data_IF_197424471226
#
_entry.id   IF_197424471226
#
_cell.length_a   1.000
_cell.length_b   1.000
_cell.length_c   1.000
_cell.angle_alpha   90.00
_cell.angle_beta   90.00
_cell.angle_gamma   90.00
#
_symmetry.space_group_name_H-M   'P 1'
#
loop_
_entity.id
_entity.type
_entity.pdbx_description
1 polymer ?
#
# COMPACT_ATOMS: atom_id res chain seq x y z
N UNK A 1 -50.46 -41.08 18.99
CA UNK A 1 -51.88 -40.93 18.38
C UNK A 1 -52.81 -41.92 18.56
N UNK A 2 -52.84 -43.01 19.30
CA UNK A 2 -53.61 -43.99 20.06
C UNK A 2 -53.73 -43.57 21.66
N UNK A 3 -53.07 -42.42 22.61
CA UNK A 3 -53.30 -42.31 24.04
C UNK A 3 -53.80 -40.77 23.92
N UNK A 4 -53.71 -39.84 23.31
CA UNK A 4 -53.77 -38.25 23.23
C UNK A 4 -54.72 -37.90 22.27
N UNK A 5 -56.18 -37.68 22.75
CA UNK A 5 -56.83 -37.37 22.09
C UNK A 5 -57.09 -36.20 20.94
N UNK A 6 -55.66 -35.38 21.57
CA UNK A 6 -55.74 -33.47 20.95
C UNK A 6 -54.35 -33.61 20.50
N UNK A 7 -54.67 -33.58 19.27
CA UNK A 7 -53.31 -33.23 17.98
C UNK A 7 -52.74 -31.98 18.81
N UNK A 8 -52.80 -31.32 19.34
CA UNK A 8 -52.39 -30.24 19.82
C UNK A 8 -50.98 -30.52 21.17
N UNK A 9 -51.51 -31.26 22.19
CA UNK A 9 -50.96 -31.95 23.22
C UNK A 9 -49.33 -33.00 22.52
N UNK A 10 -50.28 -34.02 21.50
CA UNK A 10 -49.19 -34.56 20.11
C UNK A 10 -47.79 -34.04 19.22
N UNK A 11 -48.34 -32.78 18.82
CA UNK A 11 -47.56 -31.71 18.30
C UNK A 11 -46.40 -31.29 19.44
N UNK A 12 -47.11 -30.97 20.60
CA UNK A 12 -45.95 -30.39 21.59
C UNK A 12 -45.17 -31.45 21.65
N UNK A 13 -45.56 -32.28 22.38
CA UNK A 13 -44.49 -33.93 22.48
C UNK A 13 -43.61 -33.89 21.12
N UNK A 14 -43.62 -33.68 19.94
CA UNK A 14 -43.31 -33.99 19.40
C UNK A 14 -41.88 -33.20 19.06
N UNK A 15 -42.79 -31.93 19.26
CA UNK A 15 -42.11 -30.76 18.91
C UNK A 15 -40.39 -30.85 20.21
N UNK A 16 -41.05 -30.73 21.23
CA UNK A 16 -40.07 -31.18 22.66
C UNK A 16 -38.99 -32.33 22.28
N UNK A 17 -39.40 -32.99 21.57
CA UNK A 17 -38.73 -34.74 21.47
C UNK A 17 -37.48 -33.92 20.32
N UNK A 18 -38.00 -33.18 19.54
CA UNK A 18 -37.53 -32.63 17.95
C UNK A 18 -35.97 -31.95 18.74
N UNK A 19 -36.72 -30.80 19.88
CA UNK A 19 -35.72 -29.88 20.29
C UNK A 19 -34.54 -30.54 21.19
N UNK A 20 -35.24 -31.88 22.11
CA UNK A 20 -34.39 -32.64 23.08
C UNK A 20 -32.85 -33.17 21.81
N UNK A 21 -33.06 -33.41 20.35
CA UNK A 21 -32.42 -34.53 19.78
C UNK A 21 -31.21 -33.43 18.90
N UNK A 22 -31.56 -32.08 18.77
CA UNK A 22 -31.11 -31.16 18.27
C UNK A 22 -29.94 -30.55 19.18
N UNK A 23 -28.74 -30.81 18.58
CA UNK A 23 -27.11 -30.48 19.42
C UNK A 23 -27.37 -29.02 19.28
N UNK A 24 -27.76 -28.30 20.14
CA UNK A 24 -27.83 -26.95 20.41
C UNK A 24 -26.59 -26.33 20.51
N UNK A 25 -25.84 -27.10 21.29
CA UNK A 25 -24.29 -26.64 21.98
C UNK A 25 -23.46 -26.34 21.03
N UNK A 26 -23.69 -27.16 19.84
CA UNK A 26 -22.71 -27.07 18.14
C UNK A 26 -22.71 -25.30 17.73
N UNK A 27 -23.64 -25.02 17.34
CA UNK A 27 -23.89 -23.54 16.91
C UNK A 27 -23.37 -22.15 17.69
N UNK A 28 -23.58 -22.43 19.04
CA UNK A 28 -23.39 -21.70 20.17
C UNK A 28 -21.12 -21.88 20.44
N UNK A 29 -20.64 -23.52 20.43
CA UNK A 29 -19.33 -23.33 20.56
C UNK A 29 -19.10 -22.86 19.28
N UNK A 30 -19.45 -23.40 17.62
CA UNK A 30 -19.07 -22.14 16.60
C UNK A 30 -18.70 -20.60 16.59
N UNK A 31 -20.23 -20.27 16.79
CA UNK A 31 -20.44 -19.07 17.29
C UNK A 31 -18.93 -18.57 18.06
N UNK A 32 -18.60 -18.79 19.10
CA UNK A 32 -17.72 -18.90 20.21
C UNK A 32 -16.39 -18.40 19.67
N UNK A 33 -16.00 -19.65 19.13
CA UNK A 33 -14.76 -20.24 18.75
C UNK A 33 -14.43 -18.77 17.29
N UNK A 34 -15.76 -18.43 16.36
CA UNK A 34 -15.06 -17.58 15.89
C UNK A 34 -15.16 -16.32 16.26
N UNK A 35 -15.93 -16.05 17.44
CA UNK A 35 -15.63 -14.82 18.09
C UNK A 35 -14.29 -14.67 19.09
N UNK A 36 -13.83 -15.93 19.09
CA UNK A 36 -12.68 -15.45 19.48
C UNK A 36 -11.27 -15.43 18.96
N UNK A 37 -11.26 -15.84 17.79
CA UNK A 37 -10.41 -15.75 16.11
C UNK A 37 -10.18 -14.54 15.61
N UNK A 38 -11.97 -13.98 15.90
CA UNK A 38 -12.01 -12.70 15.37
C UNK A 38 -11.56 -11.46 16.06
N UNK A 39 -11.61 -11.56 17.14
CA UNK A 39 -10.72 -11.20 19.13
C UNK A 39 -9.05 -11.21 18.67
N UNK A 40 -8.20 -12.26 18.63
CA UNK A 40 -6.95 -12.70 18.13
C UNK A 40 -6.47 -11.69 17.45
N UNK A 41 -7.38 -11.87 15.77
CA UNK A 41 -7.30 -11.12 14.99
C UNK A 41 -7.04 -9.58 14.86
N UNK A 42 -7.98 -9.10 15.88
CA UNK A 42 -7.83 -7.73 16.01
C UNK A 42 -7.06 -7.52 16.77
N UNK A 43 -6.67 -8.20 17.90
CA UNK A 43 -5.43 -7.87 18.53
C UNK A 43 -3.35 -7.47 17.81
N UNK A 44 -3.96 -8.20 16.90
CA UNK A 44 -2.82 -8.15 15.76
C UNK A 44 -2.72 -7.20 14.75
N UNK A 45 -4.15 -6.60 14.74
CA UNK A 45 -4.13 -5.26 13.83
C UNK A 45 -5.21 -5.66 12.52
N UNK A 46 -5.64 -6.84 12.55
CA UNK A 46 -6.41 -7.08 11.66
C UNK A 46 -7.94 -7.02 11.83
N UNK A 47 -8.34 -6.12 11.18
CA UNK A 47 -9.96 -5.77 11.22
C UNK A 47 -11.10 -7.32 10.14
N UNK A 48 -11.83 -7.79 11.07
CA UNK A 48 -12.81 -8.74 10.83
C UNK A 48 -13.89 -8.08 10.45
N UNK A 49 -14.37 -8.09 8.87
CA UNK A 49 -15.77 -7.63 8.87
C UNK A 49 -16.99 -8.89 8.67
N UNK A 50 -15.88 -9.69 8.65
CA UNK A 50 -17.66 -11.33 8.16
C UNK A 50 -16.65 -12.11 8.97
N UNK A 51 -17.53 -12.79 9.80
CA UNK A 51 -17.05 -14.30 11.03
C UNK A 51 -16.44 -14.90 9.95
N UNK A 52 -17.41 -15.67 8.99
CA UNK A 52 -17.05 -16.24 8.06
C UNK A 52 -15.67 -15.99 7.63
N UNK A 53 -14.86 -15.32 7.09
CA UNK A 53 -13.47 -14.93 7.07
C UNK A 53 -12.61 -15.50 7.98
N UNK A 54 -13.22 -16.05 9.03
CA UNK A 54 -12.06 -16.59 10.06
C UNK A 54 -12.31 -18.02 10.25
N UNK A 55 -13.04 -18.26 9.43
CA UNK A 55 -13.40 -20.07 8.92
C UNK A 55 -12.24 -20.58 7.68
N UNK A 56 -12.38 -19.61 6.39
CA UNK A 56 -11.85 -19.18 5.29
C UNK A 56 -10.40 -19.18 5.53
N UNK A 57 -9.83 -18.19 6.34
CA UNK A 57 -8.68 -17.85 6.49
C UNK A 57 -7.73 -19.35 6.93
N UNK A 58 -8.40 -19.85 8.13
CA UNK A 58 -8.07 -21.24 8.69
C UNK A 58 -7.81 -22.67 7.78
N UNK A 59 -8.78 -22.27 6.95
CA UNK A 59 -8.88 -23.53 5.89
C UNK A 59 -7.84 -23.08 4.58
N UNK A 60 -7.17 -22.15 4.32
CA UNK A 60 -6.26 -21.96 3.10
C UNK A 60 -5.10 -22.61 3.04
N UNK A 61 -5.07 -22.92 2.23
CA UNK A 61 -3.88 -23.84 2.09
C UNK A 61 -2.54 -23.34 0.89
N UNK A 62 -3.16 -22.00 0.09
CA UNK A 62 -1.87 -21.40 -0.67
C UNK A 62 -2.44 -19.71 -0.30
N UNK A 63 -1.58 -18.92 0.10
CA UNK A 63 -1.32 -17.76 0.43
C UNK A 63 -0.66 -16.88 -1.02
N UNK A 64 -1.78 -16.21 -1.98
CA UNK A 64 -0.97 -15.31 -2.81
C UNK A 64 -0.65 -13.56 -2.32
N UNK A 65 0.37 -13.25 -2.86
CA UNK A 65 0.68 -11.78 -2.21
C UNK A 65 1.16 -11.28 -3.02
N UNK A 66 1.11 -9.93 -3.10
CA UNK A 66 1.65 -8.80 -3.86
C UNK A 66 3.29 -8.69 -2.94
N UNK A 67 3.98 -8.15 -3.42
CA UNK A 67 5.26 -8.32 -3.00
C UNK A 67 5.73 -6.75 -2.49
N UNK A 68 5.33 -5.36 -3.70
CA UNK A 68 5.18 -4.38 -2.98
C UNK A 68 4.63 -4.07 -1.73
N UNK A 69 4.76 -3.42 -0.67
CA UNK A 69 4.27 -2.92 0.80
C UNK A 69 3.50 -4.47 1.23
N UNK A 70 3.91 -5.71 1.15
CA UNK A 70 3.36 -6.94 1.65
C UNK A 70 4.44 -7.49 2.39
N UNK A 71 5.77 -8.09 1.49
CA UNK A 71 6.64 -8.90 1.38
C UNK A 71 7.86 -7.85 1.63
N UNK A 72 7.81 -6.68 0.81
CA UNK A 72 8.78 -5.63 1.04
C UNK A 72 7.95 -4.38 2.22
N UNK A 73 8.74 -3.53 2.94
CA UNK A 73 8.41 -2.69 3.49
C UNK A 73 7.84 -1.30 2.74
N UNK A 74 7.87 -0.81 1.11
CA UNK A 74 7.33 -0.06 0.64
C UNK A 74 8.78 0.78 0.50
N UNK A 75 9.41 1.02 0.97
CA UNK A 75 10.65 1.59 0.91
C UNK A 75 11.58 1.85 -0.21
N UNK A 76 11.90 2.75 -0.37
CA UNK A 76 13.18 2.81 -2.30
C UNK A 76 14.02 3.50 -1.45
N UNK A 77 15.62 3.44 -1.92
CA UNK A 77 16.48 4.39 -2.03
C UNK A 77 17.27 4.10 -3.16
N UNK A 78 17.70 5.48 -3.10
CA UNK A 78 18.79 5.50 -4.47
C UNK A 78 20.08 4.71 -4.65
N UNK A 79 20.28 3.76 -5.18
CA UNK A 79 21.76 2.97 -4.93
C UNK A 79 22.85 3.35 -5.93
N UNK A 80 22.16 3.86 -7.21
CA UNK A 80 23.17 3.96 -8.19
C UNK A 80 22.65 5.36 -9.07
N UNK A 81 23.46 5.55 -9.91
CA UNK A 81 22.55 6.68 -10.94
C UNK A 81 24.39 6.78 -12.40
N UNK A 82 23.50 6.87 -13.38
CA UNK A 82 24.17 6.49 -14.63
C UNK A 82 24.18 8.18 -15.28
N UNK A 83 25.63 9.13 -14.73
CA UNK A 83 25.88 10.09 -15.71
C UNK A 83 25.90 10.06 -17.00
N UNK A 84 25.06 10.33 -18.16
CA UNK A 84 25.44 9.98 -19.35
C UNK A 84 26.52 11.22 -20.02
N UNK A 85 26.62 12.23 -19.97
CA UNK A 85 27.27 13.35 -19.89
C UNK A 85 29.01 12.99 -19.69
N UNK A 86 29.17 12.47 -18.73
CA UNK A 86 30.49 11.57 -18.64
C UNK A 86 30.50 10.15 -18.86
N UNK A 87 29.20 9.70 -18.89
CA UNK A 87 29.40 8.02 -19.31
C UNK A 87 29.86 7.08 -17.85
N UNK A 88 29.23 7.89 -16.97
CA UNK A 88 30.28 6.99 -15.59
C UNK A 88 28.78 6.63 -14.73
N UNK A 89 28.87 5.27 -13.96
CA UNK A 89 28.05 5.03 -13.04
C UNK A 89 28.86 5.36 -11.91
N UNK A 90 27.73 5.88 -11.10
CA UNK A 90 27.91 6.71 -9.81
C UNK A 90 27.21 5.71 -8.85
N UNK A 91 28.24 5.42 -7.71
CA UNK A 91 27.23 4.60 -6.61
C UNK A 91 26.92 5.84 -5.49
N UNK A 92 26.06 5.05 -4.43
CA UNK A 92 25.66 6.32 -3.27
C UNK A 92 26.45 7.13 -2.48
N UNK A 93 27.51 6.29 -2.38
CA UNK A 93 29.05 6.86 -1.18
C UNK A 93 29.39 8.16 -2.17
N UNK A 94 29.41 8.29 -3.80
CA UNK A 94 29.87 9.49 -3.86
C UNK A 94 28.79 10.53 -5.04
N UNK A 95 26.96 10.38 -4.51
CA UNK A 95 26.89 11.41 -4.49
C UNK A 95 27.05 12.85 -4.46
N UNK A 96 27.78 12.96 -3.74
CA UNK A 96 28.49 14.17 -2.90
C UNK A 96 29.26 14.91 -4.54
N UNK A 97 29.85 14.52 -5.41
CA UNK A 97 30.58 14.56 -6.53
C UNK A 97 29.40 16.05 -7.31
N UNK A 98 29.79 17.02 -7.51
CA UNK A 98 29.35 18.40 -8.49
C UNK A 98 28.40 17.39 -9.19
N UNK A 99 29.02 16.59 -10.34
CA UNK A 99 27.91 16.20 -11.74
C UNK A 99 26.65 15.03 -11.21
N UNK A 100 27.12 14.49 -10.19
CA UNK A 100 26.16 13.74 -9.45
C UNK A 100 24.99 14.38 -8.13
N UNK A 101 25.45 15.63 -7.93
CA UNK A 101 24.45 16.43 -7.55
C UNK A 101 23.48 16.92 -8.45
N UNK A 102 24.29 17.33 -9.80
CA UNK A 102 22.95 17.86 -10.45
C UNK A 102 21.90 16.72 -11.07
N UNK A 103 22.53 15.62 -11.55
CA UNK A 103 21.64 14.25 -11.86
C UNK A 103 20.55 14.43 -10.56
N UNK A 104 20.73 14.30 -9.40
CA UNK A 104 19.96 14.18 -8.32
C UNK A 104 19.15 15.39 -8.77
N UNK A 105 19.25 16.57 -8.39
CA UNK A 105 18.91 18.14 -8.65
C UNK A 105 17.84 17.83 -9.63
N UNK A 106 18.14 17.20 -11.19
CA UNK A 106 17.19 17.15 -11.81
C UNK A 106 16.10 16.48 -11.83
N UNK A 107 16.63 15.07 -11.36
CA UNK A 107 15.62 14.15 -11.34
C UNK A 107 14.32 14.61 -10.07
N UNK A 108 15.28 15.34 -8.70
CA UNK A 108 14.34 15.96 -8.39
C UNK A 108 13.35 16.97 -8.43
N UNK A 109 13.69 18.01 -9.59
CA UNK A 109 12.86 18.54 -10.26
C UNK A 109 11.86 18.23 -11.36
N UNK A 110 12.28 16.74 -11.78
CA UNK A 110 11.56 15.86 -12.71
C UNK A 110 10.04 15.41 -11.81
N UNK A 111 10.42 15.45 -10.63
CA UNK A 111 9.57 14.57 -9.51
C UNK A 111 8.48 15.22 -8.54
N UNK A 112 6.98 14.99 -8.19
CA UNK A 112 6.54 15.80 -7.82
C UNK A 112 6.83 16.55 -6.97
N UNK A 113 5.87 17.99 -6.87
CA UNK A 113 6.71 19.04 -5.50
C UNK A 113 6.56 18.78 -3.73
N UNK A 114 5.70 17.72 -3.91
CA UNK A 114 4.88 17.05 -2.86
C UNK A 114 4.95 15.27 -3.10
N UNK A 115 6.31 14.62 -2.80
CA UNK A 115 6.38 13.44 -3.44
C UNK A 115 5.13 12.38 -3.01
N UNK A 116 4.68 11.35 -3.35
CA UNK A 116 3.86 10.73 -2.48
C UNK A 116 4.01 9.25 -2.84
N UNK A 117 4.95 9.13 -3.54
CA UNK A 117 5.19 7.28 -4.28
C UNK A 117 6.86 7.40 -3.29
N UNK A 118 6.93 5.68 -3.49
CA UNK A 118 8.41 5.64 -3.17
C UNK A 118 9.43 5.72 -3.58
N UNK A 119 9.66 5.82 -4.96
CA UNK A 119 10.68 6.31 -5.81
C UNK A 119 10.61 7.89 -5.41
N UNK A 120 9.87 8.73 -5.63
CA UNK A 120 9.88 10.47 -5.30
C UNK A 120 10.25 10.56 -3.92
N UNK A 121 10.01 9.58 -3.36
CA UNK A 121 10.46 10.22 -1.89
C UNK A 121 11.73 10.04 -2.09
N UNK A 122 12.65 8.77 -2.55
CA UNK A 122 14.01 8.31 -2.31
C UNK A 122 14.77 9.27 -3.17
N UNK A 123 14.04 9.98 -3.95
CA UNK A 123 14.78 10.68 -4.77
C UNK A 123 14.51 12.22 -3.87
N UNK A 124 13.78 12.98 -3.35
CA UNK A 124 13.95 13.83 -2.56
C UNK A 124 14.63 13.68 -1.49
N UNK A 125 14.70 12.50 -0.69
CA UNK A 125 16.13 12.05 0.59
C UNK A 125 17.04 12.37 -0.27
N UNK A 126 17.14 11.57 -1.05
CA UNK A 126 18.99 11.63 -1.78
C UNK A 126 18.85 12.81 -2.32
N UNK A 127 18.45 13.85 -2.88
CA UNK A 127 18.63 15.33 -2.68
C UNK A 127 18.75 16.44 -1.29
N UNK A 128 18.22 16.20 -0.69
CA UNK A 128 18.18 16.66 1.00
C UNK A 128 19.63 15.92 1.37
N UNK A 129 20.13 15.07 1.46
CA UNK A 129 21.66 14.37 1.87
C UNK A 129 22.44 14.98 0.99
N UNK A 130 22.36 15.32 -0.08
CA UNK A 130 23.74 15.68 -1.15
C UNK A 130 23.75 17.44 -1.30
N UNK A 131 22.39 17.98 -0.79
CA UNK A 131 22.53 19.19 -1.41
C UNK A 131 22.26 20.15 0.12
N UNK A 132 23.45 21.17 0.04
CA UNK A 132 23.25 22.13 1.30
C UNK A 132 22.35 22.90 1.26
N UNK A 133 21.76 23.60 0.41
CA UNK A 133 20.62 24.75 0.42
C UNK A 133 19.81 23.57 -0.39
N UNK A 134 18.23 24.21 0.11
CA UNK A 134 17.12 23.94 -0.61
C UNK A 134 16.75 24.89 -1.56
N UNK A 135 16.90 25.21 -2.78
CA UNK A 135 16.04 25.55 -3.74
C UNK A 135 14.61 25.44 -4.03
N UNK A 136 14.06 24.54 -3.72
CA UNK A 136 12.74 24.26 -4.36
C UNK A 136 11.67 25.46 -3.90
N UNK A 137 11.82 26.38 -2.31
CA UNK A 137 10.85 26.95 -1.97
C UNK A 137 11.19 28.27 -3.06
N UNK A 138 12.17 28.57 -3.49
CA UNK A 138 11.81 29.50 -4.63
C UNK A 138 11.78 29.43 -5.85
N UNK A 139 10.94 28.50 -6.12
CA UNK A 139 10.43 27.97 -7.07
C UNK A 139 9.05 27.38 -6.98
N UNK A 140 8.09 27.90 -8.13
CA UNK A 140 6.97 27.68 -8.16
C UNK A 140 6.28 26.29 -9.82
N UNK A 141 5.74 25.47 -9.10
CA UNK A 141 5.98 24.59 -10.52
C UNK A 141 4.67 25.76 -11.12
N UNK A 142 4.72 25.54 -12.54
CA UNK A 142 3.42 26.36 -13.12
C UNK A 142 2.61 25.54 -14.18
N UNK A 143 3.51 24.56 -14.76
CA UNK A 143 3.11 23.44 -15.55
C UNK A 143 3.21 22.32 -15.56
N UNK A 144 2.58 20.90 -15.77
CA UNK A 144 3.08 19.96 -15.56
C UNK A 144 2.03 19.26 -17.16
N UNK A 145 3.44 18.70 -17.83
CA UNK A 145 3.03 17.54 -19.09
C UNK A 145 2.26 15.85 -18.23
N UNK A 146 1.44 15.46 -18.47
CA UNK A 146 1.01 14.35 -17.61
C UNK A 146 1.55 12.84 -18.37
N UNK A 147 1.66 11.25 -17.51
CA UNK A 147 2.51 10.97 -18.54
C UNK A 147 1.37 10.27 -19.21
N UNK A 148 0.91 10.93 -19.59
CA UNK A 148 -0.30 10.11 -20.97
C UNK A 148 -0.03 10.47 -22.40
N UNK A 149 1.70 10.78 -22.67
CA UNK A 149 1.75 10.49 -23.80
C UNK A 149 2.64 9.20 -24.66
N UNK A 150 3.04 9.68 -25.49
CA UNK A 150 3.81 8.92 -26.12
C UNK A 150 5.24 8.87 -27.06
N UNK A 151 6.42 8.86 -26.32
CA UNK A 151 6.83 7.91 -25.33
C UNK A 151 5.83 8.71 -23.71
N UNK A 152 5.69 7.58 -22.64
CA UNK A 152 5.26 8.19 -21.86
C UNK A 152 6.37 8.92 -20.89
N UNK A 153 6.03 9.91 -20.88
CA UNK A 153 7.08 10.98 -19.89
C UNK A 153 6.03 12.44 -19.06
N UNK A 154 6.30 12.54 -18.17
CA UNK A 154 5.82 13.35 -17.48
C UNK A 154 7.11 14.70 -17.48
N UNK A 155 6.44 15.43 -17.53
CA UNK A 155 7.08 17.17 -17.64
C UNK A 155 7.01 18.25 -16.60
N UNK A 156 7.44 18.72 -16.07
CA UNK A 156 7.13 19.64 -14.94
C UNK A 156 8.40 20.65 -15.27
N UNK A 157 7.52 21.92 -15.42
CA UNK A 157 8.24 22.94 -15.38
C UNK A 157 7.60 23.88 -14.35
N UNK A 158 8.97 24.31 -13.62
CA UNK A 158 8.92 25.70 -12.75
C UNK A 158 9.69 26.87 -12.99
N UNK A 159 9.41 27.92 -12.29
CA UNK A 159 9.48 28.96 -12.39
C UNK A 159 10.20 30.00 -11.37
N UNK A 160 11.02 30.75 -11.03
CA UNK A 160 11.51 31.19 -10.11
C UNK A 160 11.15 32.53 -10.09
N UNK A 161 10.99 33.40 -8.74
CA UNK A 161 10.99 34.53 -8.60
C UNK A 161 11.39 35.39 -9.31
N UNK A 162 12.37 35.54 -9.68
CA UNK A 162 12.87 36.08 -10.90
C UNK A 162 13.24 36.11 -12.32
N UNK A 163 11.86 35.04 -12.79
CA UNK A 163 11.77 34.80 -14.22
C UNK A 163 12.19 33.37 -14.95
N UNK A 164 13.52 32.88 -13.98
CA UNK A 164 14.08 32.07 -14.26
C UNK A 164 13.26 30.52 -14.58
N UNK A 165 12.93 29.60 -15.29
CA UNK A 165 12.44 28.11 -15.71
C UNK A 165 13.55 27.41 -15.52
N UNK A 166 12.78 26.65 -14.94
CA UNK A 166 13.36 24.57 -15.17
C UNK A 166 12.67 24.07 -15.51
N UNK A 167 12.78 23.32 -16.40
CA UNK A 167 12.07 22.52 -17.29
C UNK A 167 12.66 20.80 -17.25
N UNK A 168 12.16 19.88 -16.31
CA UNK A 168 12.37 18.70 -15.98
C UNK A 168 11.86 17.48 -16.52
N UNK A 169 12.23 16.67 -16.95
CA UNK A 169 11.38 15.48 -17.41
C UNK A 169 11.37 14.03 -16.92
N UNK A 170 10.41 13.18 -16.54
CA UNK A 170 11.08 11.75 -16.57
C UNK A 170 10.04 10.54 -17.14
N UNK A 171 10.48 9.56 -17.26
CA UNK A 171 9.81 8.85 -18.10
C UNK A 171 10.75 7.31 -18.62
N UNK A 172 9.85 6.88 -19.43
CA UNK A 172 10.84 4.83 -19.54
C UNK A 172 11.70 5.85 -20.54
N UNK A 173 12.54 5.23 -20.75
CA UNK A 173 13.77 4.90 -21.78
C UNK A 173 12.80 4.49 -23.05
#
# INVERSE_FOLDING_TARGET
YYHTANVLDSLLKALTLAMSILPEEIPVAFTTFMALGAWRLMKTGIIVKQMKTVETLGSATVICTDKTGTITENKMSLVQLYNFSEKKMVTAENFTETNSKKVIETAMWASEPIPFDAMELAIHESYQNTHHEDNRPNYKMIFEYPLDGKPPMMTHIHKHSNGNRIIAAKGAP
#
